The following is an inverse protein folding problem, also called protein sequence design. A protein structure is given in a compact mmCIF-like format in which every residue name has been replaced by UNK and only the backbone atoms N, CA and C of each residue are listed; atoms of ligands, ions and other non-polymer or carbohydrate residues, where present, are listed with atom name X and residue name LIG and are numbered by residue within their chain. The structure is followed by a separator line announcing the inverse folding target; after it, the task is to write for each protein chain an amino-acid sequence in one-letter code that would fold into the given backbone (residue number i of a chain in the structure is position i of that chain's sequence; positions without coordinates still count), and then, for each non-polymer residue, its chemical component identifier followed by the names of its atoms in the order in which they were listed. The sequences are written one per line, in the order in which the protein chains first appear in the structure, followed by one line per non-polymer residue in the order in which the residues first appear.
data_IF_940945083486
#
_entry.id   IF_940945083486
#
_cell.length_a   1.000
_cell.length_b   1.000
_cell.length_c   1.000
_cell.angle_alpha   90.00
_cell.angle_beta   90.00
_cell.angle_gamma   90.00
#
_symmetry.space_group_name_H-M   'P 1'
#
loop_
_entity.id
_entity.type
_entity.pdbx_description
1 polymer ?
#
# COMPACT_ATOMS: atom_id res chain seq x y z
N UNK A 1 21.11 28.37 40.78
CA UNK A 1 20.56 28.29 40.26
C UNK A 1 21.34 27.27 39.42
N UNK A 2 20.87 25.91 39.00
CA UNK A 2 21.20 25.54 37.39
C UNK A 2 19.63 24.00 37.30
N UNK A 3 18.89 24.57 36.86
CA UNK A 3 17.88 24.11 36.19
C UNK A 3 18.44 23.34 35.10
N UNK A 4 18.51 21.65 35.20
CA UNK A 4 19.24 21.33 33.67
C UNK A 4 18.09 21.04 32.67
N UNK A 5 17.94 21.76 31.95
CA UNK A 5 16.72 21.28 31.09
C UNK A 5 17.12 19.93 30.47
N UNK A 6 16.15 19.05 31.31
CA UNK A 6 15.84 17.43 30.29
C UNK A 6 15.75 17.74 28.63
N UNK A 7 16.66 18.06 28.06
CA UNK A 7 15.89 18.00 26.47
C UNK A 7 14.92 16.71 26.19
N UNK A 8 13.65 16.93 26.37
CA UNK A 8 12.67 16.05 25.59
C UNK A 8 12.89 16.00 24.55
N UNK A 9 13.29 14.84 24.23
CA UNK A 9 13.42 14.36 22.76
C UNK A 9 12.20 14.12 22.35
N UNK A 10 11.53 15.04 21.45
CA UNK A 10 10.22 14.76 21.32
C UNK A 10 9.90 13.68 20.08
N UNK A 11 9.20 12.87 20.74
CA UNK A 11 8.83 11.47 19.86
C UNK A 11 8.05 11.94 18.51
N UNK A 12 8.69 12.32 17.56
CA UNK A 12 8.08 12.58 16.21
C UNK A 12 6.75 12.09 15.92
N UNK A 13 5.75 11.96 16.73
CA UNK A 13 4.96 10.58 16.15
C UNK A 13 4.40 10.38 14.76
N UNK A 14 4.63 9.19 14.83
CA UNK A 14 4.79 8.81 13.37
C UNK A 14 3.28 8.72 13.41
N UNK A 15 2.56 9.83 11.83
CA UNK A 15 1.27 9.98 11.91
C UNK A 15 1.03 8.80 10.50
N UNK A 16 0.19 7.95 11.57
CA UNK A 16 -0.41 6.55 10.55
C UNK A 16 -2.17 7.19 10.02
N UNK A 17 -1.87 7.69 8.44
CA UNK A 17 -2.68 7.90 8.21
C UNK A 17 -3.85 6.39 6.97
N UNK A 18 -4.64 6.39 7.14
CA UNK A 18 -5.78 5.85 6.20
C UNK A 18 -5.24 5.98 4.68
N UNK A 19 -5.51 5.04 3.96
CA UNK A 19 -4.87 5.01 2.72
C UNK A 19 -5.82 3.52 1.88
N UNK A 20 -6.71 4.11 0.86
CA UNK A 20 -7.79 3.19 -0.33
C UNK A 20 -7.55 3.62 -1.53
N UNK A 21 -7.46 2.87 -2.19
CA UNK A 21 -7.57 2.72 -3.46
C UNK A 21 -8.52 1.68 -4.27
N UNK A 22 -9.40 1.84 -5.36
CA UNK A 22 -10.66 1.01 -6.22
C UNK A 22 -9.88 0.57 -7.34
N UNK A 23 -9.90 -0.57 -8.11
CA UNK A 23 -9.17 -0.81 -9.31
C UNK A 23 -10.01 -1.24 -9.62
N UNK A 24 -10.59 -1.34 -11.17
CA UNK A 24 -11.54 -1.62 -11.90
C UNK A 24 -11.14 -1.98 -13.96
N UNK A 25 -11.69 -2.18 -14.47
CA UNK A 25 -11.63 -2.35 -16.08
C UNK A 25 -10.99 -0.73 -16.59
N UNK A 26 -12.13 0.04 -16.15
CA UNK A 26 -11.84 1.19 -16.75
C UNK A 26 -10.22 1.86 -15.85
N UNK A 27 -10.22 1.52 -14.52
CA UNK A 27 -9.03 1.67 -13.62
C UNK A 27 -8.25 0.82 -13.22
N UNK A 28 -7.45 -0.17 -14.45
CA UNK A 28 -6.98 -1.21 -13.74
C UNK A 28 -5.37 -1.42 -12.71
N UNK A 29 -5.38 0.74 -12.25
CA UNK A 29 -4.22 0.57 -12.06
C UNK A 29 -3.94 1.51 -11.34
N UNK A 30 -3.57 2.11 -10.04
CA UNK A 30 -3.31 3.28 -8.86
C UNK A 30 -1.88 3.30 -8.74
N UNK A 31 -0.74 4.35 -8.61
CA UNK A 31 -0.12 4.83 -8.18
C UNK A 31 0.29 5.51 -6.65
N UNK A 32 0.40 4.99 -6.34
CA UNK A 32 0.50 5.51 -4.64
C UNK A 32 1.85 6.83 -5.06
N UNK A 33 1.59 8.20 -4.69
CA UNK A 33 2.57 9.32 -4.87
C UNK A 33 2.62 9.91 -2.96
N UNK A 34 3.61 9.31 -2.82
CA UNK A 34 3.96 10.08 -1.08
C UNK A 34 4.16 11.80 -1.22
N UNK A 35 3.49 12.30 -0.69
CA UNK A 35 3.65 13.61 -1.06
C UNK A 35 4.69 14.03 -0.24
N UNK A 36 5.31 14.83 -1.65
CA UNK A 36 6.71 15.34 -0.56
C UNK A 36 6.78 16.20 0.75
N UNK A 37 6.87 15.76 2.04
CA UNK A 37 6.59 16.74 3.09
C UNK A 37 8.02 16.11 3.92
N UNK A 38 9.14 16.40 3.44
CA UNK A 38 10.35 16.78 3.97
C UNK A 38 10.81 15.41 4.57
N UNK A 39 12.08 15.04 3.91
CA UNK A 39 13.05 14.26 5.11
C UNK A 39 12.31 12.50 5.53
N UNK A 40 10.52 12.59 5.50
CA UNK A 40 10.28 11.54 6.42
C UNK A 40 9.95 10.07 5.20
N UNK A 41 10.83 9.03 5.12
CA UNK A 41 10.00 7.92 4.46
C UNK A 41 8.66 7.64 5.06
N UNK A 42 7.92 7.91 3.53
CA UNK A 42 6.61 7.42 4.05
C UNK A 42 6.35 5.97 3.75
N UNK A 43 5.75 5.15 4.33
CA UNK A 43 5.56 3.73 4.01
C UNK A 43 4.38 3.21 3.56
N UNK A 44 3.88 2.69 2.43
CA UNK A 44 2.55 2.29 2.53
C UNK A 44 2.54 0.81 3.30
N UNK A 45 1.59 0.87 3.98
CA UNK A 45 1.10 -0.44 4.40
C UNK A 45 -0.04 -0.72 4.18
N UNK A 46 0.13 -2.28 3.28
CA UNK A 46 -1.07 -2.60 2.88
C UNK A 46 -2.01 -3.84 3.68
N UNK A 47 -3.34 -3.86 4.42
CA UNK A 47 -3.64 -4.28 5.19
C UNK A 47 -4.91 -5.65 4.54
N UNK A 48 -5.14 -5.04 3.69
CA UNK A 48 -6.26 -5.94 2.90
C UNK A 48 -6.73 -5.92 1.47
N UNK A 49 -6.75 -6.67 0.96
CA UNK A 49 -7.60 -6.55 -0.74
C UNK A 49 -8.80 -7.50 -0.63
N UNK A 50 -9.63 -6.70 -1.14
CA UNK A 50 -11.09 -7.75 -1.56
C UNK A 50 -11.58 -6.89 -3.10
N UNK A 51 -12.93 -7.81 -3.52
CA UNK A 51 -13.42 -7.76 -4.21
C UNK A 51 -14.71 -7.30 -4.00
N UNK A 52 -14.90 -6.13 -4.91
CA UNK A 52 -16.15 -4.87 -4.45
C UNK A 52 -17.47 -6.15 -5.39
N UNK A 53 -18.77 -6.01 -4.06
CA UNK A 53 -19.60 -6.36 -4.53
C UNK A 53 -20.21 -6.58 -6.24
N UNK A 54 -20.13 -5.97 -7.14
CA UNK A 54 -19.96 -5.59 -8.25
C UNK A 54 -18.96 -7.04 -9.04
N UNK A 55 -18.12 -7.05 -8.42
CA UNK A 55 -17.14 -7.97 -8.89
C UNK A 55 -17.84 -9.19 -10.11
N UNK A 56 -16.88 -9.24 -10.98
CA UNK A 56 -17.44 -10.52 -11.98
C UNK A 56 -16.85 -12.01 -11.29
N UNK A 57 -17.98 -12.96 -11.66
CA UNK A 57 -17.26 -13.98 -11.10
C UNK A 57 -16.34 -14.69 -11.83
N UNK A 58 -14.73 -14.30 -11.88
CA UNK A 58 -13.96 -14.45 -12.23
C UNK A 58 -12.49 -14.03 -11.92
N UNK A 59 -10.95 -14.58 -11.91
CA UNK A 59 -10.43 -14.51 -11.39
C UNK A 59 -9.59 -13.27 -11.67
N UNK A 60 -8.97 -12.40 -10.05
CA UNK A 60 -9.14 -11.04 -10.55
C UNK A 60 -7.87 -11.38 -9.56
N UNK A 61 -6.49 -10.79 -10.15
CA UNK A 61 -5.22 -10.45 -9.84
C UNK A 61 -4.70 -8.94 -9.66
N UNK A 62 -4.22 -9.52 -8.66
CA UNK A 62 -3.70 -7.65 -7.81
C UNK A 62 -2.23 -7.58 -7.94
N UNK A 63 -1.60 -6.82 -8.67
CA UNK A 63 0.05 -6.52 -8.95
C UNK A 63 0.02 -5.55 -8.07
N UNK A 64 1.75 -5.58 -7.89
CA UNK A 64 2.42 -4.11 -7.50
C UNK A 64 3.31 -4.24 -8.65
N UNK A 65 3.47 -3.35 -9.59
CA UNK A 65 4.80 -2.70 -10.49
C UNK A 65 5.77 -2.07 -9.56
N UNK A 66 6.76 -2.39 -9.89
CA UNK A 66 7.99 -2.16 -9.33
C UNK A 66 8.85 -0.28 -10.12
N UNK A 67 8.82 0.67 -9.58
CA UNK A 67 9.30 2.09 -9.94
C UNK A 67 9.82 2.12 -11.24
N UNK A 68 9.58 3.33 -11.80
CA UNK A 68 10.26 3.29 -12.82
C UNK A 68 11.65 3.46 -13.28
N UNK A 69 12.10 2.61 -13.59
CA UNK A 69 13.60 2.61 -14.01
C UNK A 69 13.34 2.61 -15.02
N UNK A 70 14.98 3.46 -15.62
CA UNK A 70 15.44 3.77 -17.27
C UNK A 70 15.06 2.66 -17.90
N UNK A 71 15.34 1.21 -17.69
CA UNK A 71 15.22 0.34 -18.55
C UNK A 71 13.73 -0.44 -18.06
N UNK A 72 12.74 -0.02 -19.11
CA UNK A 72 11.89 -0.87 -18.65
C UNK A 72 11.36 -2.24 -19.37
N UNK A 73 11.98 -2.64 -19.89
CA UNK A 73 12.36 -3.73 -20.42
C UNK A 73 12.31 -4.92 -18.94
N UNK A 74 12.52 -4.81 -18.08
CA UNK A 74 12.34 -5.43 -16.56
C UNK A 74 11.92 -5.39 -15.81
N UNK A 75 10.61 -4.68 -15.38
CA UNK A 75 9.51 -4.54 -14.88
C UNK A 75 8.97 -5.61 -14.65
N UNK A 76 9.08 -7.01 -13.68
CA UNK A 76 8.17 -7.96 -13.54
C UNK A 76 7.39 -7.92 -12.69
N UNK A 77 5.82 -7.49 -13.02
CA UNK A 77 4.96 -7.09 -11.70
C UNK A 77 5.06 -8.22 -11.14
N UNK A 78 4.68 -8.16 -9.85
CA UNK A 78 4.50 -9.06 -8.04
C UNK A 78 3.35 -9.25 -7.66
N UNK A 79 2.65 -10.19 -7.77
CA UNK A 79 1.48 -10.53 -7.49
C UNK A 79 1.02 -10.78 -6.05
N UNK A 80 0.31 -9.72 -5.85
CA UNK A 80 -0.44 -9.52 -4.36
C UNK A 80 -1.41 -10.34 -3.91
N UNK A 81 -2.07 -10.79 -4.66
CA UNK A 81 -3.47 -11.74 -4.40
C UNK A 81 -4.30 -12.25 -5.55
N UNK A 82 -4.51 -13.27 -5.97
CA UNK A 82 -5.90 -13.87 -6.33
C UNK A 82 -6.82 -14.40 -5.55
N UNK A 83 -8.01 -13.45 -6.30
CA UNK A 83 -9.03 -13.43 -5.98
C UNK A 83 -10.35 -13.76 -7.10
N UNK A 84 -11.13 -14.59 -6.08
CA UNK A 84 -12.42 -14.82 -6.63
C UNK A 84 -13.36 -14.72 -5.68
N UNK A 85 -14.80 -14.43 -5.88
CA UNK A 85 -16.28 -14.43 -5.44
C UNK A 85 -16.31 -15.15 -4.90
N UNK A 86 -16.76 -16.65 -5.24
CA UNK A 86 -17.11 -17.87 -4.78
C UNK A 86 -16.10 -18.25 -4.24
N UNK A 87 -14.85 -18.05 -4.02
CA UNK A 87 -13.48 -19.30 -3.79
C UNK A 87 -12.72 -18.31 -2.82
N UNK A 88 -12.69 -17.05 -2.86
CA UNK A 88 -11.47 -15.98 -1.99
C UNK A 88 -12.02 -14.41 -1.98
N UNK A 89 -13.08 -14.22 -1.75
CA UNK A 89 -12.98 -12.86 -2.14
C UNK A 89 -12.60 -11.84 -1.51
N UNK A 90 -11.52 -12.08 -0.30
CA UNK A 90 -10.67 -11.08 0.50
C UNK A 90 -9.42 -12.02 0.89
N UNK A 91 -8.20 -11.32 0.90
CA UNK A 91 -7.26 -11.61 1.51
C UNK A 91 -6.57 -10.42 2.89
N UNK A 92 -6.49 -10.79 3.62
CA UNK A 92 -6.00 -9.80 4.89
C UNK A 92 -3.68 -10.20 4.70
N UNK A 93 -3.48 -9.36 4.33
CA UNK A 93 -1.80 -9.14 4.04
C UNK A 93 -1.34 -8.86 5.44
N UNK A 94 -1.55 -8.30 6.20
CA UNK A 94 -1.37 -8.14 7.65
C UNK A 94 -0.60 -9.93 7.97
N UNK A 95 0.75 -10.25 8.05
CA UNK A 95 1.40 -11.02 8.33
C UNK A 95 2.48 -10.14 9.12
N UNK A 96 2.69 -10.37 10.41
CA UNK A 96 3.59 -9.88 11.10
C UNK A 96 4.40 -11.36 11.58
N UNK A 97 5.67 -11.89 11.12
CA UNK A 97 6.33 -13.27 11.27
C UNK A 97 7.03 -12.17 12.43
#
# INVERSE_FOLDING_TARGET
MNRSRTSSTSEKATLALLWGCELSQEKPAWTFRPRKAGEQDCMLLLSTICLGEKAKEEMNLVEILPPASQDDRKRKPITLASLRASVLPMVSLSLRA
#
